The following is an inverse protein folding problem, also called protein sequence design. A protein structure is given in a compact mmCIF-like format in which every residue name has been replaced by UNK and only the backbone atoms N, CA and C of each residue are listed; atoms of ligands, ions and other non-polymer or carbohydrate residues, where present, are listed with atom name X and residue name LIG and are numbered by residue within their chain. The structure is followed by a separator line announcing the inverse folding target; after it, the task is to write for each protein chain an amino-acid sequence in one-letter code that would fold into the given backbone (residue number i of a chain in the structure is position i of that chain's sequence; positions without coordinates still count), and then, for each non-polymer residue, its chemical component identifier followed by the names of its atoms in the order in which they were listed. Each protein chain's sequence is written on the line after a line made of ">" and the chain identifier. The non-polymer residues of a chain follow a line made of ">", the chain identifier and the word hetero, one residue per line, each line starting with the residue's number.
data_IF_227556301293
#
_entry.id   IF_227556301293
#
_cell.length_a   1.000
_cell.length_b   1.000
_cell.length_c   1.000
_cell.angle_alpha   90.00
_cell.angle_beta   90.00
_cell.angle_gamma   90.00
#
_symmetry.space_group_name_H-M   'P 1'
#
loop_
_entity.id
_entity.type
_entity.pdbx_description
1 polymer ?
#
# COMPACT_ATOMS: atom_id res chain seq x y z
N UNK A 1 -7.58 2.53 -37.13
CA UNK A 1 -7.59 3.51 -35.73
C UNK A 1 -6.36 3.28 -34.73
N UNK A 2 -5.65 3.79 -33.85
CA UNK A 2 -4.56 3.50 -32.95
C UNK A 2 -5.76 3.59 -31.60
N UNK A 3 -5.43 2.46 -31.02
CA UNK A 3 -6.24 2.61 -30.21
C UNK A 3 -5.97 3.66 -28.96
N UNK A 4 -6.70 4.43 -28.38
CA UNK A 4 -6.24 5.44 -27.58
C UNK A 4 -5.72 4.36 -25.91
N UNK A 5 -4.81 5.06 -25.37
CA UNK A 5 -4.07 4.93 -24.23
C UNK A 5 -3.90 6.15 -23.39
N UNK A 6 -4.46 5.55 -22.40
CA UNK A 6 -3.94 6.48 -20.98
C UNK A 6 -2.92 6.06 -20.15
N UNK A 7 -1.95 7.39 -19.71
CA UNK A 7 -0.70 7.35 -19.35
C UNK A 7 -1.12 8.26 -18.12
N UNK A 8 -0.56 7.61 -16.27
CA UNK A 8 -0.24 8.38 -15.56
C UNK A 8 0.93 8.71 -15.05
N UNK A 9 1.38 9.59 -14.35
CA UNK A 9 2.75 10.17 -13.47
C UNK A 9 2.90 9.80 -12.40
N UNK A 10 3.44 9.45 -11.72
CA UNK A 10 4.40 9.74 -10.36
C UNK A 10 4.56 11.23 -10.14
N UNK A 11 4.51 11.22 -8.98
CA UNK A 11 5.34 13.05 -8.46
C UNK A 11 6.27 13.36 -9.18
N UNK A 12 7.16 12.55 -9.08
CA UNK A 12 8.90 12.75 -9.73
C UNK A 12 8.72 12.63 -11.31
N UNK A 13 7.60 12.42 -12.02
CA UNK A 13 7.32 12.67 -13.82
C UNK A 13 7.89 11.46 -14.03
N UNK A 14 8.21 10.12 -13.30
CA UNK A 14 7.94 8.81 -13.81
C UNK A 14 6.88 8.06 -13.99
N UNK A 15 6.52 7.53 -15.37
CA UNK A 15 5.49 6.61 -16.03
C UNK A 15 5.20 6.05 -14.34
N UNK A 16 4.11 6.06 -14.27
CA UNK A 16 3.03 5.32 -12.87
C UNK A 16 2.54 4.21 -13.76
N UNK A 17 1.46 4.52 -14.75
CA UNK A 17 0.52 3.23 -15.42
C UNK A 17 0.24 3.59 -16.90
N UNK A 18 0.12 2.60 -17.78
CA UNK A 18 -0.65 2.45 -19.03
C UNK A 18 -1.62 1.80 -19.09
N UNK A 19 -2.61 2.72 -19.93
CA UNK A 19 -3.64 1.76 -19.58
C UNK A 19 -4.31 1.93 -21.49
N UNK A 20 -4.00 0.45 -22.41
CA UNK A 20 -4.85 0.40 -23.59
C UNK A 20 -6.29 0.41 -23.38
N UNK A 21 -7.03 1.46 -24.11
CA UNK A 21 -8.52 0.89 -23.76
C UNK A 21 -9.12 0.99 -25.69
N UNK A 22 -10.04 -0.23 -25.49
CA UNK A 22 -11.04 -0.59 -26.48
C UNK A 22 -12.33 -0.05 -26.06
N UNK A 23 -12.99 0.71 -27.02
CA UNK A 23 -14.74 1.52 -26.47
C UNK A 23 -14.77 1.29 -25.26
N UNK A 24 -13.44 2.51 -24.48
CA UNK A 24 -14.18 3.12 -23.16
C UNK A 24 -13.63 2.13 -22.25
N UNK A 25 -13.38 0.82 -22.50
CA UNK A 25 -12.22 -0.24 -21.90
C UNK A 25 -11.22 -0.93 -21.79
N UNK A 26 -10.69 -1.56 -20.61
CA UNK A 26 -9.64 -1.58 -20.88
C UNK A 26 -9.78 -2.67 -21.79
N UNK A 27 -8.46 -2.95 -22.46
CA UNK A 27 -7.90 -4.04 -23.59
C UNK A 27 -6.70 -3.88 -23.60
N UNK A 28 -6.22 -5.07 -24.24
CA UNK A 28 -4.45 -5.00 -24.09
C UNK A 28 -3.63 -5.63 -22.73
N UNK A 29 -2.69 -4.70 -22.52
CA UNK A 29 -1.63 -5.22 -21.60
C UNK A 29 -1.73 -3.45 -20.83
N UNK A 30 -1.72 -3.91 -19.62
CA UNK A 30 -1.88 -2.52 -18.37
C UNK A 30 -0.94 -2.57 -17.87
N UNK A 31 0.00 -2.11 -17.69
CA UNK A 31 1.70 -2.05 -16.84
C UNK A 31 1.03 -0.40 -15.95
N UNK A 32 1.89 -1.29 -14.87
CA UNK A 32 2.29 -0.34 -14.01
C UNK A 32 3.30 -0.14 -13.33
N UNK A 33 4.40 0.80 -13.25
CA UNK A 33 5.38 0.95 -12.51
C UNK A 33 5.69 1.68 -11.11
N UNK A 34 6.60 1.12 -10.91
CA UNK A 34 6.83 1.77 -8.98
C UNK A 34 7.79 3.20 -9.39
N UNK A 35 8.08 3.97 -8.66
CA UNK A 35 8.46 5.37 -8.80
C UNK A 35 9.50 5.23 -8.76
N UNK A 36 10.30 4.20 -8.83
CA UNK A 36 11.99 4.23 -9.29
C UNK A 36 11.81 4.24 -10.77
N UNK A 37 10.53 3.41 -11.29
CA UNK A 37 10.90 3.18 -12.57
C UNK A 37 10.62 1.70 -13.51
N UNK A 38 10.93 0.86 -12.04
CA UNK A 38 10.88 -0.72 -12.19
C UNK A 38 9.65 -0.91 -12.85
N UNK A 39 9.35 -2.50 -13.22
CA UNK A 39 7.60 -2.78 -13.53
C UNK A 39 7.75 -3.13 -12.53
N UNK A 40 6.07 -2.75 -11.89
CA UNK A 40 5.07 -3.27 -10.86
C UNK A 40 4.35 -4.23 -11.19
N UNK A 41 3.24 -3.90 -12.09
CA UNK A 41 2.59 -4.91 -12.41
C UNK A 41 2.34 -4.95 -13.63
N UNK A 42 1.78 -6.01 -14.70
CA UNK A 42 1.68 -6.56 -15.60
C UNK A 42 0.53 -7.66 -15.42
N UNK A 43 -1.06 -6.69 -16.36
CA UNK A 43 -2.26 -7.12 -16.52
C UNK A 43 -2.50 -7.53 -17.99
N UNK A 44 -2.94 -8.71 -18.35
CA UNK A 44 -3.78 -8.65 -19.80
C UNK A 44 -5.28 -8.24 -19.36
N UNK A 45 -6.10 -7.23 -20.33
CA UNK A 45 -7.45 -7.23 -20.21
C UNK A 45 -8.07 -7.78 -21.22
N UNK A 46 -9.43 -7.76 -21.25
CA UNK A 46 -10.44 -8.07 -22.88
C UNK A 46 -11.37 -7.88 -22.63
N UNK A 47 -11.86 -6.38 -23.32
CA UNK A 47 -12.97 -5.58 -23.10
C UNK A 47 -13.39 -5.57 -21.61
N UNK A 48 -12.72 -5.23 -20.57
CA UNK A 48 -13.15 -4.68 -19.62
C UNK A 48 -12.51 -5.53 -18.03
N UNK A 49 -12.11 -7.07 -18.19
CA UNK A 49 -12.07 -8.13 -17.81
C UNK A 49 -10.64 -8.79 -17.88
N UNK A 50 -10.11 -9.26 -16.69
CA UNK A 50 -9.08 -9.92 -16.64
C UNK A 50 -8.79 -10.97 -17.37
N UNK A 51 -7.73 -11.24 -18.44
CA UNK A 51 -8.02 -12.26 -19.10
C UNK A 51 -6.30 -12.79 -20.03
N UNK A 52 -6.00 -13.77 -18.87
CA UNK A 52 -4.45 -13.97 -19.18
C UNK A 52 -3.66 -14.20 -18.27
N UNK A 53 -2.19 -13.99 -18.07
CA UNK A 53 -1.60 -14.01 -17.45
C UNK A 53 -1.62 -12.47 -16.27
N UNK A 54 -1.12 -12.49 -15.34
CA UNK A 54 -0.95 -11.13 -14.39
C UNK A 54 0.30 -11.61 -13.81
N UNK A 55 1.06 -10.69 -13.30
CA UNK A 55 2.46 -10.64 -12.90
C UNK A 55 3.04 -8.82 -11.71
N UNK A 56 3.52 -9.61 -10.87
CA UNK A 56 3.82 -8.63 -10.25
C UNK A 56 4.98 -8.74 -9.54
N UNK A 57 6.23 -7.37 -9.82
CA UNK A 57 7.06 -7.43 -9.57
C UNK A 57 7.91 -6.48 -8.32
N UNK A 58 8.93 -6.83 -7.57
CA UNK A 58 9.49 -6.04 -6.29
C UNK A 58 10.06 -5.11 -6.96
N UNK A 59 10.08 -3.74 -6.21
CA UNK A 59 11.09 -2.69 -6.69
C UNK A 59 12.50 -2.91 -7.06
N UNK A 60 13.00 -3.95 -6.72
CA UNK A 60 14.10 -4.37 -6.85
C UNK A 60 13.81 -5.50 -8.24
N UNK A 61 12.78 -5.04 -9.06
CA UNK A 61 12.88 -6.23 -9.91
C UNK A 61 12.72 -7.03 -10.31
N UNK A 62 12.43 -8.11 -9.43
CA UNK A 62 12.25 -9.71 -8.50
C UNK A 62 10.86 -10.14 -9.18
N UNK A 63 10.62 -10.82 -9.87
CA UNK A 63 9.41 -11.42 -10.08
C UNK A 63 8.77 -12.13 -8.62
N UNK A 64 7.76 -11.29 -8.42
CA UNK A 64 7.31 -11.68 -7.01
C UNK A 64 5.97 -13.04 -7.05
N UNK A 65 5.42 -13.10 -8.18
CA UNK A 65 4.33 -13.88 -8.71
C UNK A 65 3.51 -13.54 -9.94
N UNK A 66 2.60 -15.05 -10.09
CA UNK A 66 1.85 -14.43 -11.18
C UNK A 66 0.79 -15.83 -11.05
N UNK A 67 -0.52 -15.43 -11.80
CA UNK A 67 -1.35 -15.51 -11.66
C UNK A 67 -2.29 -15.71 -13.30
N UNK A 68 -2.99 -16.32 -13.36
CA UNK A 68 -4.27 -16.67 -14.74
C UNK A 68 -5.48 -16.63 -14.72
N UNK A 69 -6.13 -15.34 -15.01
CA UNK A 69 -7.52 -15.25 -15.47
C UNK A 69 -8.28 -15.34 -16.79
N UNK A 70 -9.25 -15.87 -16.69
CA UNK A 70 -10.20 -16.24 -17.77
C UNK A 70 -11.26 -15.49 -17.93
N UNK A 71 -11.73 -14.14 -18.51
CA UNK A 71 -12.89 -13.20 -18.53
C UNK A 71 -13.16 -13.34 -17.33
N UNK A 72 -12.19 -13.22 -16.78
CA UNK A 72 -12.86 -11.92 -15.15
C UNK A 72 -12.89 -13.20 -14.25
N UNK A 73 -12.61 -14.55 -14.61
CA UNK A 73 -12.64 -15.05 -13.43
C UNK A 73 -11.32 -16.16 -13.04
N UNK A 74 -11.42 -16.27 -11.76
CA UNK A 74 -10.12 -16.81 -11.46
C UNK A 74 -10.02 -16.55 -10.19
N UNK A 75 -8.60 -16.50 -9.63
CA UNK A 75 -8.07 -16.39 -8.08
C UNK A 75 -7.09 -15.13 -8.60
N UNK A 76 -7.24 -14.14 -8.15
CA UNK A 76 -6.14 -13.29 -8.22
C UNK A 76 -5.16 -13.07 -6.76
N UNK A 77 -3.84 -12.46 -7.26
CA UNK A 77 -3.02 -12.33 -5.86
C UNK A 77 -2.48 -11.15 -5.62
N UNK A 78 -2.00 -10.78 -5.08
CA UNK A 78 -0.84 -9.74 -4.56
C UNK A 78 0.47 -10.51 -3.70
N UNK A 79 1.74 -9.63 -3.71
CA UNK A 79 2.70 -10.43 -2.76
C UNK A 79 3.49 -8.83 -1.81
N UNK A 80 3.75 -9.44 -0.58
CA UNK A 80 4.26 -8.25 -0.12
C UNK A 80 5.68 -8.09 -1.09
N UNK A 81 6.72 -7.03 -0.65
CA UNK A 81 8.10 -6.95 -1.33
C UNK A 81 9.06 -8.23 -0.93
N UNK A 82 8.55 -8.94 0.34
CA UNK A 82 9.51 -10.05 0.70
C UNK A 82 8.75 -11.53 -0.07
N UNK A 83 7.85 -11.32 -0.76
CA UNK A 83 7.67 -12.45 -1.83
C UNK A 83 6.35 -13.28 -1.39
N UNK A 84 6.06 -13.00 0.27
CA UNK A 84 5.34 -13.75 0.37
C UNK A 84 3.47 -13.20 0.63
N UNK A 85 2.44 -14.11 0.05
CA UNK A 85 1.22 -13.67 -0.17
C UNK A 85 0.46 -12.50 -0.03
N UNK A 86 -0.25 -11.34 0.29
CA UNK A 86 -0.61 -10.37 0.65
C UNK A 86 -1.73 -10.40 0.55
N UNK A 87 -2.46 -10.71 -0.51
CA UNK A 87 -4.09 -11.12 -0.72
C UNK A 87 -4.48 -12.10 -2.05
N UNK A 88 -5.45 -12.54 -1.76
CA UNK A 88 -5.77 -13.69 -2.37
C UNK A 88 -7.34 -13.35 -2.40
N UNK A 89 -7.99 -13.66 -3.15
CA UNK A 89 -9.42 -13.40 -4.11
C UNK A 89 -10.15 -14.10 -5.27
N UNK A 90 -10.71 -14.42 -4.70
CA UNK A 90 -11.81 -15.14 -6.05
C UNK A 90 -12.74 -14.35 -6.28
N UNK A 91 -12.69 -14.60 -8.03
CA UNK A 91 -13.56 -13.78 -9.29
C UNK A 91 -14.61 -14.41 -10.04
N UNK A 92 -15.77 -13.97 -9.64
CA UNK A 92 -16.37 -14.71 -11.48
C UNK A 92 -16.97 -13.51 -12.56
N UNK A 93 -16.64 -13.32 -13.62
CA UNK A 93 -17.18 -12.13 -14.23
C UNK A 93 -16.45 -10.96 -13.93
N UNK A 94 -15.72 -10.82 -13.15
CA UNK A 94 -15.22 -9.90 -12.32
C UNK A 94 -15.80 -9.57 -11.06
N UNK A 95 -16.98 -9.79 -11.14
CA UNK A 95 -17.37 -10.15 -9.75
C UNK A 95 -17.02 -10.56 -8.30
N UNK A 96 -16.66 -10.40 -6.87
CA UNK A 96 -16.16 -11.14 -6.07
C UNK A 96 -17.20 -12.31 -5.34
N UNK A 97 -16.23 -13.62 -6.13
CA UNK A 97 -17.26 -14.78 -5.48
C UNK A 97 -16.42 -15.85 -4.67
N UNK A 98 -16.48 -16.25 -3.56
CA UNK A 98 -15.64 -17.33 -3.19
C UNK A 98 -14.70 -16.27 -1.87
N UNK A 99 -13.40 -16.86 -1.79
CA UNK A 99 -13.03 -16.46 -0.75
C UNK A 99 -11.83 -14.82 -1.10
N UNK A 100 -12.13 -14.32 -0.02
CA UNK A 100 -11.13 -12.73 0.17
C UNK A 100 -10.32 -13.32 1.63
N UNK A 101 -8.72 -13.26 1.11
CA UNK A 101 -7.92 -13.62 2.25
C UNK A 101 -6.73 -12.49 2.49
N UNK A 102 -6.59 -11.51 3.49
CA UNK A 102 -5.50 -10.77 3.65
C UNK A 102 -4.44 -10.93 4.62
N UNK A 103 -2.64 -11.31 4.10
CA UNK A 103 -2.01 -11.47 5.31
C UNK A 103 -1.08 -10.27 5.41
N UNK A 104 -0.47 -10.42 6.77
CA UNK A 104 0.53 -9.50 6.98
C UNK A 104 1.80 -9.84 6.30
N UNK A 105 2.78 -8.94 6.44
CA UNK A 105 4.41 -9.16 5.62
C UNK A 105 4.77 -10.44 6.30
N UNK A 106 4.68 -10.49 7.74
CA UNK A 106 4.63 -11.55 8.75
C UNK A 106 4.43 -13.00 7.93
N UNK A 107 3.46 -13.15 7.13
CA UNK A 107 2.63 -14.12 7.00
C UNK A 107 1.36 -14.60 7.62
N UNK A 108 0.98 -13.91 8.75
CA UNK A 108 0.05 -13.88 9.79
C UNK A 108 -1.29 -13.82 9.23
N UNK A 109 -2.32 -14.54 8.69
CA UNK A 109 -4.17 -13.98 8.31
C UNK A 109 -4.26 -12.97 9.12
N UNK A 110 -4.49 -12.00 8.31
CA UNK A 110 -4.86 -10.77 9.30
C UNK A 110 -7.20 -11.08 8.79
N UNK A 111 -7.34 -11.01 7.59
CA UNK A 111 -8.61 -11.38 7.61
C UNK A 111 -9.18 -12.31 6.61
N UNK A 112 -10.06 -13.06 7.06
CA UNK A 112 -10.93 -13.87 6.06
C UNK A 112 -12.68 -13.58 5.83
N UNK A 113 -12.30 -13.19 4.18
CA UNK A 113 -14.35 -13.11 4.45
C UNK A 113 -14.66 -13.80 3.01
N UNK A 114 -15.61 -13.81 2.80
CA UNK A 114 -16.59 -14.88 1.98
C UNK A 114 -17.65 -14.18 1.08
N UNK A 115 -17.17 -14.09 -0.30
CA UNK A 115 -18.42 -13.02 -1.37
C UNK A 115 -19.16 -13.82 -2.15
N UNK A 116 -20.24 -13.43 -2.57
CA UNK A 116 -21.09 -13.84 -3.13
C UNK A 116 -21.82 -12.91 -4.39
N UNK A 117 -21.33 -12.90 -5.56
CA UNK A 117 -22.02 -11.51 -6.32
C UNK A 117 -21.35 -10.44 -6.05
N UNK A 118 -20.23 -10.04 -5.28
CA UNK A 118 -19.80 -9.06 -4.76
C UNK A 118 -20.26 -8.41 -3.51
N UNK A 119 -20.97 -9.07 -2.99
CA UNK A 119 -21.43 -8.74 -1.35
C UNK A 119 -20.97 -9.84 -0.49
N UNK A 120 -20.44 -9.59 0.67
CA UNK A 120 -19.97 -10.46 1.91
C UNK A 120 -21.54 -11.26 2.01
N UNK A 121 -20.95 -12.36 2.70
CA UNK A 121 -21.97 -13.76 3.35
C UNK A 121 -21.17 -14.77 4.44
N UNK A 122 -22.19 -15.00 4.73
CA UNK A 122 -21.79 -16.58 5.77
C UNK A 122 -21.79 -17.40 4.66
N UNK A 123 -20.69 -18.33 5.04
CA UNK A 123 -19.97 -19.17 5.42
C UNK A 123 -21.19 -20.42 4.56
N UNK A 124 -22.20 -20.86 5.16
CA UNK A 124 -23.27 -21.70 4.93
C UNK A 124 -24.14 -21.15 3.48
N UNK A 125 -24.20 -19.89 3.28
CA UNK A 125 -25.12 -19.08 2.23
C UNK A 125 -24.18 -19.29 1.09
N UNK A 126 -22.92 -19.27 1.29
CA UNK A 126 -22.05 -19.03 0.02
C UNK A 126 -21.99 -21.19 -0.77
N UNK A 127 -22.04 -21.90 0.67
CA UNK A 127 -22.30 -23.34 0.00
C UNK A 127 -23.25 -23.82 -0.54
N UNK A 128 -25.11 -23.31 0.17
CA UNK A 128 -25.92 -23.49 -0.40
C UNK A 128 -25.80 -22.76 -2.30
N UNK A 129 -24.80 -21.82 -2.56
CA UNK A 129 -25.17 -21.19 -3.21
C UNK A 129 -23.95 -22.11 -4.83
N UNK A 130 -22.93 -22.61 -3.94
CA UNK A 130 -21.92 -23.48 -4.96
C UNK A 130 -22.82 -24.86 -5.15
N UNK A 131 -23.52 -25.23 -4.29
CA UNK A 131 -24.61 -26.43 -4.44
C UNK A 131 -25.55 -26.11 -5.96
N UNK A 132 -26.00 -25.07 -5.58
CA UNK A 132 -27.29 -24.64 -7.16
C UNK A 132 -26.08 -24.08 -8.31
N UNK A 133 -25.26 -23.67 -8.23
CA UNK A 133 -24.48 -22.53 -9.48
C UNK A 133 -22.83 -23.02 -9.40
N UNK A 134 -22.37 -24.48 -10.15
CA UNK A 134 -21.57 -24.92 -10.37
C UNK A 134 -20.46 -23.88 -10.54
N UNK A 135 -20.59 -22.95 -11.54
CA UNK A 135 -19.59 -21.64 -11.64
C UNK A 135 -19.03 -21.27 -10.79
N UNK A 136 -19.41 -21.59 -9.23
CA UNK A 136 -18.54 -20.66 -8.56
C UNK A 136 -17.95 -21.51 -7.89
N UNK A 137 -16.99 -20.62 -7.78
CA UNK A 137 -15.22 -21.57 -6.58
C UNK A 137 -15.60 -22.48 -5.89
N UNK A 138 -15.52 -23.62 -6.13
CA UNK A 138 -15.73 -24.22 -4.94
C UNK A 138 -14.78 -23.93 -3.60
N UNK A 139 -15.74 -23.86 -2.16
CA UNK A 139 -14.94 -23.80 -1.18
C UNK A 139 -14.27 -25.42 -0.63
N UNK A 140 -12.70 -25.41 -1.04
CA UNK A 140 -12.02 -26.16 -0.57
C UNK A 140 -10.83 -25.99 0.53
N UNK A 141 -11.06 -26.43 1.97
CA UNK A 141 -10.03 -26.32 3.11
C UNK A 141 -11.03 -25.72 4.04
N UNK A 142 -10.27 -25.73 4.90
CA UNK A 142 -10.69 -25.09 6.75
C UNK A 142 -10.78 -24.04 6.17
N UNK A 143 -11.75 -22.97 7.35
CA UNK A 143 -11.62 -21.75 6.94
C UNK A 143 -10.26 -21.13 7.80
N UNK A 144 -9.46 -20.06 8.02
CA UNK A 144 -8.32 -19.70 8.26
C UNK A 144 -8.68 -18.82 9.43
N UNK A 145 -7.88 -19.08 10.44
CA UNK A 145 -8.13 -18.09 11.49
C UNK A 145 -7.52 -16.89 11.67
N UNK A 146 -8.41 -15.85 10.83
CA UNK A 146 -7.82 -14.23 11.33
C UNK A 146 -7.42 -14.15 13.03
N UNK A 147 -6.44 -13.01 13.10
CA UNK A 147 -6.16 -12.43 13.87
C UNK A 147 -7.52 -12.07 14.64
N UNK A 148 -7.39 -12.10 15.97
CA UNK A 148 -8.71 -11.43 16.80
C UNK A 148 -9.03 -10.25 16.71
N UNK A 149 -9.97 -9.24 16.87
CA UNK A 149 -9.82 -7.59 16.61
C UNK A 149 -9.91 -7.18 18.29
N UNK A 150 -8.46 -6.84 18.70
CA UNK A 150 -8.01 -6.41 20.18
C UNK A 150 -7.11 -5.40 19.58
N UNK A 151 -6.72 -4.25 20.72
CA UNK A 151 -6.07 -3.69 20.59
C UNK A 151 -4.74 -4.39 20.12
N UNK A 152 -3.94 -5.72 21.13
CA UNK A 152 -2.67 -5.87 20.63
C UNK A 152 -2.91 -6.55 19.59
N UNK A 153 -3.90 -6.58 18.45
CA UNK A 153 -3.90 -6.99 17.07
C UNK A 153 -3.81 -5.72 16.36
N UNK A 154 -4.06 -4.59 17.02
CA UNK A 154 -3.95 -3.44 16.01
C UNK A 154 -2.45 -3.21 16.41
N UNK A 155 -2.04 -2.86 17.47
CA UNK A 155 -0.41 -3.13 18.00
C UNK A 155 0.23 -3.66 16.80
N UNK A 156 -0.54 -5.22 16.45
CA UNK A 156 1.05 -6.03 15.88
C UNK A 156 0.76 -5.52 14.82
N UNK A 157 -0.27 -5.61 14.11
CA UNK A 157 -0.20 -5.20 12.53
C UNK A 157 0.18 -3.97 12.41
N UNK A 158 0.00 -2.46 13.29
CA UNK A 158 0.95 -1.75 13.37
C UNK A 158 2.39 -1.73 13.00
N UNK A 159 3.10 -2.28 14.25
CA UNK A 159 4.64 -2.58 14.08
C UNK A 159 5.23 -3.44 12.94
N UNK A 160 4.35 -4.51 12.51
CA UNK A 160 4.66 -5.09 11.43
C UNK A 160 4.62 -4.36 10.40
N UNK A 161 4.04 -3.02 10.19
CA UNK A 161 4.00 -2.18 8.84
C UNK A 161 5.33 -1.47 9.22
N UNK A 162 5.29 -0.59 10.12
CA UNK A 162 6.55 0.04 10.66
C UNK A 162 8.01 -0.85 10.18
N UNK A 163 7.66 -2.15 10.81
CA UNK A 163 9.36 -3.05 10.17
C UNK A 163 9.23 -3.07 8.90
N UNK A 164 8.08 -3.17 7.92
CA UNK A 164 8.79 -3.20 6.56
C UNK A 164 9.22 -1.90 6.16
N UNK A 165 8.27 -1.03 6.55
CA UNK A 165 9.24 0.34 5.86
C UNK A 165 10.58 0.74 6.81
N UNK A 166 11.19 0.18 8.00
CA UNK A 166 12.10 0.07 8.54
C UNK A 166 13.18 -0.76 7.88
N UNK A 167 13.18 -1.67 7.21
CA UNK A 167 13.42 -2.51 6.20
C UNK A 167 14.11 -1.91 4.85
N UNK A 168 13.18 -0.88 4.76
CA UNK A 168 13.53 -0.47 2.88
C UNK A 168 15.39 0.19 3.34
N UNK A 169 15.55 0.40 2.01
CA UNK A 169 17.30 0.23 1.71
C UNK A 169 17.39 1.79 1.20
N UNK A 170 16.43 2.56 0.95
CA UNK A 170 16.02 3.98 0.58
C UNK A 170 15.63 4.93 1.69
N UNK A 171 15.57 4.60 2.78
CA UNK A 171 15.53 5.60 4.37
C UNK A 171 17.02 6.16 4.23
N UNK A 172 16.22 7.73 5.15
CA UNK A 172 17.18 8.29 5.68
C UNK A 172 16.50 8.92 7.16
N UNK A 173 17.31 9.49 7.96
CA UNK A 173 17.04 10.56 8.90
C UNK A 173 16.72 11.53 8.49
N UNK A 174 15.38 12.20 8.66
CA UNK A 174 14.81 13.71 8.07
C UNK A 174 15.35 14.49 7.93
N UNK A 175 15.94 14.82 9.46
CA UNK A 175 16.74 16.63 9.22
C UNK A 175 17.85 16.27 8.33
N UNK A 176 19.21 15.27 8.65
CA UNK A 176 20.20 15.01 7.83
C UNK A 176 19.82 14.90 6.18
N UNK A 177 18.57 14.20 5.95
CA UNK A 177 18.34 13.98 4.22
C UNK A 177 18.18 15.32 4.30
N UNK A 178 17.60 16.04 4.52
CA UNK A 178 16.60 17.75 4.17
C UNK A 178 17.97 18.53 3.84
N UNK A 179 18.90 18.15 5.16
CA UNK A 179 20.01 19.65 5.28
C UNK A 179 21.01 19.34 3.66
N UNK A 180 21.79 17.97 4.12
CA UNK A 180 22.74 17.51 3.32
C UNK A 180 23.08 17.46 2.01
N UNK A 181 21.64 17.77 1.29
CA UNK A 181 21.02 17.96 -0.03
C UNK A 181 21.84 18.29 -1.17
N UNK A 182 22.94 19.37 -0.53
CA UNK A 182 23.92 20.14 -1.80
C UNK A 182 22.85 21.29 -2.01
N UNK A 183 22.41 20.81 -3.99
CA UNK A 183 22.12 21.43 -4.52
C UNK A 183 20.73 20.97 -4.68
N UNK A 184 20.55 19.71 -4.77
CA UNK A 184 19.66 18.94 -4.61
C UNK A 184 18.38 19.18 -4.59
N UNK A 185 17.57 19.08 -5.40
CA UNK A 185 15.88 19.43 -4.56
C UNK A 185 15.74 18.59 -3.75
N UNK A 186 15.38 18.44 -2.84
CA UNK A 186 14.42 17.45 -1.59
C UNK A 186 13.03 18.52 -1.03
N UNK A 187 12.25 17.03 -1.22
CA UNK A 187 10.73 17.56 -1.20
C UNK A 187 10.08 16.43 -0.14
N UNK A 188 9.42 17.23 1.05
CA UNK A 188 8.98 16.09 1.80
C UNK A 188 7.65 16.39 1.64
N UNK A 189 6.65 15.57 1.28
CA UNK A 189 5.30 15.13 1.23
C UNK A 189 4.88 16.82 0.51
N UNK A 190 3.99 17.09 1.32
CA UNK A 190 3.21 18.21 0.65
C UNK A 190 3.70 19.70 1.17
N UNK A 191 4.77 19.20 1.63
CA UNK A 191 5.54 20.99 2.28
C UNK A 191 6.22 21.48 0.85
N UNK A 192 5.78 22.40 0.88
CA UNK A 192 5.95 23.51 -0.33
C UNK A 192 7.55 24.29 -0.62
N UNK A 193 7.82 24.40 0.93
CA UNK A 193 9.35 24.54 1.14
C UNK A 193 10.53 23.83 1.85
N UNK A 194 11.36 23.63 1.78
CA UNK A 194 12.49 23.07 2.73
C UNK A 194 12.14 23.49 3.59
N UNK A 195 12.28 24.55 4.32
CA UNK A 195 12.21 25.15 5.70
C UNK A 195 11.13 25.09 6.43
N UNK A 196 9.82 24.64 5.53
CA UNK A 196 8.37 24.40 6.51
C UNK A 196 8.76 23.05 6.59
N UNK A 197 9.36 22.06 6.03
CA UNK A 197 9.32 20.62 6.37
C UNK A 197 10.22 20.98 7.40
N UNK A 198 11.27 21.34 7.51
CA UNK A 198 12.21 21.49 8.96
C UNK A 198 11.63 22.05 10.20
N UNK A 199 11.32 23.17 9.94
CA UNK A 199 10.43 23.77 10.94
C UNK A 199 9.58 22.64 11.84
N UNK A 200 8.66 21.85 10.92
CA UNK A 200 7.85 20.78 11.38
C UNK A 200 8.49 19.80 12.09
N UNK A 201 9.58 19.27 11.08
CA UNK A 201 10.47 18.02 12.13
C UNK A 201 11.28 18.34 13.23
N UNK A 202 11.53 19.80 13.22
CA UNK A 202 11.83 20.64 14.59
C UNK A 202 11.16 20.44 15.73
N UNK A 203 9.73 20.89 15.41
CA UNK A 203 8.73 20.65 16.56
C UNK A 203 8.44 19.34 17.00
N UNK A 204 8.65 18.29 16.59
CA UNK A 204 8.44 17.16 16.82
C UNK A 204 10.16 16.67 17.63
N UNK A 205 10.65 17.20 17.34
CA UNK A 205 12.51 16.52 18.23
C UNK A 205 12.27 17.65 19.54
N UNK A 206 11.63 18.69 19.34
CA UNK A 206 10.67 19.36 20.46
C UNK A 206 9.60 18.56 21.44
N UNK A 207 9.24 18.30 20.93
CA UNK A 207 7.88 17.35 21.74
C UNK A 207 8.55 16.05 21.96
N UNK A 208 9.71 16.05 21.89
CA UNK A 208 10.23 14.84 22.83
C UNK A 208 10.23 13.31 21.75
N UNK A 209 10.43 13.33 20.17
CA UNK A 209 10.88 12.26 19.82
C UNK A 209 12.69 12.16 19.55
N UNK A 210 12.72 10.83 19.49
CA UNK A 210 14.51 10.48 19.00
C UNK A 210 15.00 10.46 17.65
N UNK A 211 14.03 10.51 17.06
CA UNK A 211 13.73 9.82 15.84
C UNK A 211 13.21 9.81 14.71
N UNK A 212 12.98 10.56 13.46
CA UNK A 212 12.74 11.37 12.11
C UNK A 212 12.83 10.22 10.89
N UNK A 213 12.16 9.33 10.71
CA UNK A 213 12.67 8.85 9.50
C UNK A 213 11.84 9.22 8.06
N UNK A 214 12.62 9.15 6.97
CA UNK A 214 11.62 8.94 6.03
C UNK A 214 11.89 7.82 5.21
N UNK A 215 11.29 6.51 5.38
CA UNK A 215 11.59 5.33 5.02
C UNK A 215 11.16 4.33 3.43
N UNK A 216 10.52 5.91 2.83
CA UNK A 216 10.98 5.93 1.34
C UNK A 216 11.56 6.82 0.45
N UNK A 217 12.50 7.31 0.52
CA UNK A 217 13.02 8.20 -0.50
C UNK A 217 13.47 7.73 -1.87
N UNK A 218 12.97 8.40 -2.64
CA UNK A 218 12.74 8.31 -4.45
C UNK A 218 13.33 9.03 -5.40
N UNK A 219 13.88 8.74 -6.25
CA UNK A 219 14.66 9.85 -7.19
C UNK A 219 13.89 10.49 -8.10
N UNK A 220 13.91 12.02 -8.24
CA UNK A 220 13.23 12.28 -9.40
C UNK A 220 13.81 12.98 -10.78
N UNK A 221 13.89 13.90 -11.62
CA UNK A 221 14.87 14.20 -12.71
C UNK A 221 15.59 15.17 -11.74
N UNK A 222 16.84 15.68 -12.75
CA UNK A 222 18.04 16.07 -12.31
C UNK A 222 17.91 15.99 -10.60
N UNK A 223 18.12 14.93 -10.16
CA UNK A 223 19.07 14.42 -8.96
C UNK A 223 17.86 15.11 -7.74
N UNK A 224 16.65 15.30 -8.23
CA UNK A 224 15.89 15.41 -6.91
C UNK A 224 15.27 14.61 -6.07
N UNK A 225 14.94 14.44 -5.31
CA UNK A 225 14.63 13.46 -4.05
C UNK A 225 13.47 13.47 -3.28
N UNK A 226 12.67 13.07 -3.53
CA UNK A 226 11.23 12.64 -2.56
C UNK A 226 10.82 11.97 -2.02
N UNK A 227 10.37 12.19 -0.45
CA UNK A 227 9.67 11.35 0.41
C UNK A 227 8.13 12.07 1.03
N UNK A 228 7.10 10.97 0.58
CA UNK A 228 5.78 11.20 0.63
C UNK A 228 5.55 10.03 2.37
N UNK A 229 5.76 10.07 3.43
CA UNK A 229 5.92 9.61 4.17
C UNK A 229 6.93 9.38 5.67
N UNK A 230 6.26 9.63 6.79
CA UNK A 230 7.35 9.52 8.04
C UNK A 230 6.62 8.43 8.87
N UNK A 231 8.39 8.22 9.61
CA UNK A 231 7.60 7.37 10.50
C UNK A 231 8.83 8.38 11.93
N UNK A 232 7.76 8.29 12.52
CA UNK A 232 7.96 9.26 13.88
C UNK A 232 8.21 8.56 15.35
N UNK A 233 9.51 8.49 16.03
CA UNK A 233 9.58 7.36 16.90
C UNK A 233 8.96 8.05 18.20
N UNK A 234 8.46 6.90 18.94
CA UNK A 234 7.39 7.32 19.98
C UNK A 234 8.37 6.99 21.16
N UNK A 235 8.51 7.57 22.09
CA UNK A 235 9.05 7.52 23.46
C UNK A 235 8.03 6.74 24.59
N UNK A 236 8.22 6.02 25.47
CA UNK A 236 7.60 5.62 26.53
C UNK A 236 6.79 6.25 27.65
N UNK A 237 7.30 7.45 27.68
CA UNK A 237 6.41 8.59 28.40
C UNK A 237 5.32 9.21 27.48
N UNK A 238 4.47 8.68 28.15
CA UNK A 238 2.97 9.07 27.90
C UNK A 238 2.73 10.94 27.27
N UNK A 239 3.71 11.80 28.44
CA UNK A 239 3.40 13.32 27.93
C UNK A 239 4.27 13.58 26.98
N UNK A 240 5.41 12.71 26.77
CA UNK A 240 5.82 12.85 25.16
C UNK A 240 5.31 12.78 24.39
N UNK A 241 4.53 11.43 24.26
CA UNK A 241 3.83 10.52 23.28
C UNK A 241 2.69 11.44 22.80
N UNK A 242 1.85 12.02 23.78
CA UNK A 242 0.87 12.89 23.74
C UNK A 242 1.13 14.42 22.93
N UNK A 243 2.30 14.88 23.66
CA UNK A 243 2.92 16.02 22.82
C UNK A 243 3.14 15.58 21.58
N UNK A 244 3.82 14.74 20.92
CA UNK A 244 4.28 14.44 19.76
C UNK A 244 3.22 14.31 18.64
N UNK A 245 1.79 13.56 19.21
CA UNK A 245 0.78 13.22 18.34
C UNK A 245 -0.23 14.63 18.58
N UNK A 246 -0.12 15.63 19.19
CA UNK A 246 -0.45 17.06 19.10
C UNK A 246 0.50 17.81 18.10
N UNK A 247 1.59 17.98 17.78
CA UNK A 247 2.30 18.20 16.39
C UNK A 247 2.04 17.49 15.29
N UNK A 248 1.66 16.32 15.05
CA UNK A 248 1.46 15.45 14.25
C UNK A 248 -0.37 15.72 13.61
N UNK A 249 -1.43 16.17 14.85
CA UNK A 249 -2.61 16.57 14.40
C UNK A 249 -2.57 18.31 13.88
N UNK A 250 -1.94 18.75 13.88
CA UNK A 250 -1.75 20.08 12.96
C UNK A 250 -1.56 20.18 11.33
N UNK A 251 -0.60 19.03 10.96
CA UNK A 251 -0.26 18.77 9.70
C UNK A 251 -1.99 18.41 9.19
N UNK A 252 -2.70 17.40 9.84
CA UNK A 252 -4.30 17.54 9.10
C UNK A 252 -4.54 18.58 8.92
N UNK A 253 -4.86 19.50 10.48
CA UNK A 253 -5.71 20.64 9.92
C UNK A 253 -4.51 21.72 9.21
N UNK A 254 -3.67 21.71 8.47
CA UNK A 254 -3.17 22.81 7.43
C UNK A 254 -3.07 21.74 6.00
N UNK A 255 -3.90 20.62 6.11
CA UNK A 255 -4.00 19.84 4.77
C UNK A 255 -3.06 19.25 4.03
N UNK A 256 -1.71 18.89 4.88
CA UNK A 256 -0.93 18.88 5.04
C UNK A 256 -0.14 16.69 4.37
N UNK A 257 -1.50 16.55 5.10
CA UNK A 257 -1.53 14.91 5.21
C UNK A 257 -2.74 14.29 5.45
N UNK A 258 -2.88 13.20 6.06
CA UNK A 258 -3.69 12.19 7.00
C UNK A 258 -3.43 11.70 8.13
N UNK A 259 -3.15 12.52 8.70
CA UNK A 259 -3.09 12.07 10.52
C UNK A 259 -4.13 11.76 11.55
N UNK A 260 -4.78 10.69 11.31
CA UNK A 260 -5.70 11.01 12.34
C UNK A 260 -5.10 10.54 13.87
N UNK A 261 -5.33 11.54 14.74
CA UNK A 261 -4.77 11.35 16.11
C UNK A 261 -5.65 9.83 16.63
N UNK A 262 -5.40 8.78 16.42
CA UNK A 262 -6.17 7.45 16.80
C UNK A 262 -5.73 7.62 18.34
N UNK A 263 -6.65 6.59 18.92
CA UNK A 263 -5.88 6.37 20.24
C UNK A 263 -4.81 5.44 20.35
N UNK A 264 -3.83 5.87 21.31
CA UNK A 264 -2.72 5.88 21.51
C UNK A 264 -2.43 4.04 22.13
N UNK A 265 -1.77 3.35 21.12
CA UNK A 265 -2.24 1.77 21.42
C UNK A 265 -0.31 1.22 21.97
N UNK A 266 0.17 2.50 22.55
CA UNK A 266 1.62 1.74 22.74
C UNK A 266 2.32 1.45 21.39
N UNK A 267 2.42 1.87 20.62
CA UNK A 267 3.11 1.84 19.14
C UNK A 267 4.51 2.40 19.61
N UNK A 268 5.38 1.45 18.70
CA UNK A 268 6.57 2.39 18.83
C UNK A 268 6.26 3.33 18.00
N UNK A 269 6.16 3.39 16.75
CA UNK A 269 5.95 4.57 15.63
C UNK A 269 4.61 5.49 15.39
N UNK A 270 4.54 6.35 14.75
CA UNK A 270 3.67 6.99 13.93
C UNK A 270 3.86 7.23 12.87
N UNK A 271 3.06 6.34 11.86
CA UNK A 271 2.85 6.90 10.55
C UNK A 271 2.44 7.92 9.96
N UNK A 272 3.08 8.43 9.23
CA UNK A 272 2.39 9.94 8.38
C UNK A 272 2.52 10.00 6.93
N UNK A 273 1.13 9.56 6.17
CA UNK A 273 1.27 9.62 5.11
C UNK A 273 0.89 11.43 4.63
N UNK A 274 2.12 11.53 3.27
CA UNK A 274 1.80 12.86 2.94
C UNK A 274 1.60 12.77 1.64
N UNK A 275 1.49 11.88 0.84
CA UNK A 275 1.09 11.68 -0.69
C UNK A 275 -0.71 12.43 -0.64
#
# INVERSE_FOLDING_TARGET
>A
MKQPIEKTFHRNGQLREVVPLRNGRRHGIVRVWHKNGVLANEERYQNGLLNGVCRQWSEAGRLLGEYRMVHGTGVQRTWHENGRLQLEFSTVRGDFSGRYRLWLNDGKLMSEEIYLNGRPVAAEEYRAACAKDKSLPKWTGKAGKPLPNTVATEKHIHEVFVRSLLAQKNRAEVRKWLENGGKAVRSLGRFKRKADALIFVEALYKAGTTEVIAPDIYAGRAGAEFADCLLVRLPKIAAKRRAIRKVCAQLSKRKLGAFQPDKDIGESHLFLSQS
#
